data_IF_152953524582
#
_entry.id   IF_152953524582
#
_cell.length_a   1.000
_cell.length_b   1.000
_cell.length_c   1.000
_cell.angle_alpha   90.00
_cell.angle_beta   90.00
_cell.angle_gamma   90.00
#
_symmetry.space_group_name_H-M   'P 1'
#
loop_
_entity.id
_entity.type
_entity.pdbx_description
1 polymer ?
#
# COMPACT_ATOMS: atom_id res chain seq x y z
N UNK A 1 -55.85 -41.37 -19.88
CA UNK A 1 -55.59 -40.71 -18.21
C UNK A 1 -53.96 -40.45 -19.14
N UNK A 2 -53.60 -39.15 -18.61
CA UNK A 2 -51.98 -39.10 -18.54
C UNK A 2 -51.54 -39.13 -17.31
N UNK A 3 -51.03 -39.48 -16.51
CA UNK A 3 -49.44 -40.02 -15.61
C UNK A 3 -49.02 -38.50 -15.71
N UNK A 4 -49.10 -36.89 -14.84
CA UNK A 4 -48.37 -36.44 -14.66
C UNK A 4 -46.98 -36.74 -13.62
N UNK A 5 -45.82 -36.76 -14.15
CA UNK A 5 -44.73 -37.21 -13.17
C UNK A 5 -44.20 -35.87 -12.43
N UNK A 6 -44.25 -35.62 -11.05
CA UNK A 6 -43.59 -34.38 -10.71
C UNK A 6 -42.25 -34.66 -9.95
N UNK A 7 -41.41 -33.92 -10.78
CA UNK A 7 -39.61 -33.95 -10.54
C UNK A 7 -39.63 -32.93 -9.56
N UNK A 8 -38.84 -33.73 -8.39
CA UNK A 8 -38.66 -32.68 -7.08
C UNK A 8 -37.71 -32.63 -7.44
N UNK A 9 -36.82 -31.48 -7.61
CA UNK A 9 -35.40 -30.90 -7.37
C UNK A 9 -35.04 -30.35 -6.41
N UNK A 10 -34.33 -31.27 -5.47
CA UNK A 10 -33.66 -30.81 -4.09
C UNK A 10 -32.72 -29.74 -4.07
N UNK A 11 -32.96 -28.69 -3.92
CA UNK A 11 -31.69 -27.53 -3.79
C UNK A 11 -31.30 -28.05 -2.52
N UNK A 12 -29.63 -28.51 -2.70
CA UNK A 12 -28.98 -28.54 -1.80
C UNK A 12 -28.49 -27.42 -1.16
N UNK A 13 -28.91 -26.57 -0.13
CA UNK A 13 -28.03 -25.68 0.05
C UNK A 13 -26.96 -26.17 0.93
N UNK A 14 -25.93 -25.44 -0.05
CA UNK A 14 -24.55 -25.84 0.77
C UNK A 14 -24.47 -24.73 1.96
N UNK A 15 -24.39 -25.28 2.95
CA UNK A 15 -23.72 -24.74 4.43
C UNK A 15 -22.19 -24.55 4.30
N UNK A 16 -22.25 -23.39 3.89
CA UNK A 16 -20.38 -23.21 4.21
C UNK A 16 -20.38 -23.29 5.95
N UNK A 17 -20.04 -24.29 6.54
CA UNK A 17 -19.75 -24.09 8.02
C UNK A 17 -18.57 -22.59 8.26
N UNK A 18 -19.04 -22.40 8.99
CA UNK A 18 -18.14 -20.96 9.56
C UNK A 18 -16.68 -21.16 9.72
N UNK A 19 -15.70 -20.59 8.91
CA UNK A 19 -14.29 -21.09 8.95
C UNK A 19 -13.86 -20.87 10.65
N UNK A 20 -13.46 -21.24 11.29
CA UNK A 20 -13.19 -21.59 12.66
C UNK A 20 -11.62 -20.43 12.55
N UNK A 21 -11.55 -19.73 13.52
CA UNK A 21 -10.25 -19.33 13.29
C UNK A 21 -9.61 -18.92 14.96
N UNK A 22 -8.52 -18.71 15.27
CA UNK A 22 -7.92 -18.21 16.61
C UNK A 22 -7.49 -16.85 16.61
N UNK A 23 -7.68 -16.05 17.22
CA UNK A 23 -7.61 -14.76 17.36
C UNK A 23 -6.83 -13.99 18.37
N UNK A 24 -5.75 -13.35 18.11
CA UNK A 24 -5.32 -12.48 19.48
C UNK A 24 -5.29 -11.15 19.59
N UNK A 25 -5.96 -10.45 20.57
CA UNK A 25 -5.75 -8.64 20.63
C UNK A 25 -4.14 -8.20 20.81
N UNK A 26 -3.51 -8.07 19.86
CA UNK A 26 -2.08 -7.74 20.59
C UNK A 26 -2.47 -6.05 21.14
N UNK A 27 -2.83 -5.32 20.57
CA UNK A 27 -2.60 -3.82 21.20
C UNK A 27 -4.48 -3.50 21.61
N UNK A 28 -5.11 -2.48 22.14
CA UNK A 28 -6.34 -2.04 22.36
C UNK A 28 -6.37 -1.10 23.51
N UNK A 29 -6.45 0.27 22.90
CA UNK A 29 -6.43 1.50 23.75
C UNK A 29 -7.89 0.88 24.57
N UNK A 30 -9.12 0.96 24.46
CA UNK A 30 -10.12 0.82 24.77
C UNK A 30 -9.84 -0.27 26.32
N UNK A 31 -9.41 -1.13 25.82
CA UNK A 31 -8.79 -2.41 27.08
C UNK A 31 -7.77 -2.22 28.00
N UNK A 32 -7.46 -1.07 27.22
CA UNK A 32 -5.41 -1.23 27.88
C UNK A 32 -4.58 -2.23 27.83
N UNK A 33 -4.75 -2.91 26.65
CA UNK A 33 -4.14 -4.24 26.35
C UNK A 33 -2.65 -3.79 25.70
N UNK A 34 -1.90 -3.95 25.88
CA UNK A 34 -0.68 -4.37 25.25
C UNK A 34 -0.27 -5.66 25.86
N UNK A 35 0.49 -6.45 24.53
CA UNK A 35 0.80 -7.37 24.73
C UNK A 35 2.97 -7.39 24.88
N UNK A 36 3.07 -6.28 24.56
CA UNK A 36 4.60 -5.77 23.96
C UNK A 36 5.21 -7.38 22.98
N UNK A 37 6.15 -7.97 23.45
CA UNK A 37 6.90 -8.88 22.77
C UNK A 37 6.09 -10.14 22.89
N UNK A 38 5.46 -10.38 21.72
CA UNK A 38 4.61 -11.61 21.66
C UNK A 38 4.63 -12.54 20.47
N UNK A 39 4.57 -13.63 20.31
CA UNK A 39 4.53 -14.82 19.14
C UNK A 39 3.48 -16.11 19.06
N UNK A 40 3.79 -16.23 17.36
CA UNK A 40 2.57 -17.76 17.71
C UNK A 40 3.16 -18.58 16.24
N UNK A 41 3.42 -19.97 16.24
CA UNK A 41 3.99 -20.58 15.14
C UNK A 41 3.20 -21.70 15.41
N UNK A 42 3.20 -22.36 13.61
CA UNK A 42 2.24 -23.53 12.99
C UNK A 42 2.37 -24.11 13.93
N UNK A 43 3.50 -24.44 14.84
CA UNK A 43 3.73 -26.37 15.67
C UNK A 43 3.00 -25.65 16.94
N UNK A 44 2.85 -24.50 17.57
CA UNK A 44 2.28 -23.87 18.62
C UNK A 44 0.37 -24.46 18.18
N UNK A 45 0.09 -23.95 16.90
CA UNK A 45 -1.36 -24.21 16.37
C UNK A 45 -1.29 -25.53 16.00
N UNK A 46 -0.74 -26.57 16.17
CA UNK A 46 -0.24 -27.68 15.34
C UNK A 46 -1.40 -28.04 14.03
N UNK A 47 -0.74 -27.28 12.92
CA UNK A 47 -0.69 -26.70 11.42
C UNK A 47 -0.08 -27.80 11.08
N UNK A 48 -0.77 -28.59 10.25
CA UNK A 48 0.34 -29.52 9.36
C UNK A 48 0.66 -28.99 7.77
N UNK A 49 1.76 -29.42 7.71
CA UNK A 49 2.38 -28.93 6.04
C UNK A 49 2.39 -27.81 5.76
N UNK A 50 2.28 -27.07 7.24
CA UNK A 50 2.78 -25.53 6.86
C UNK A 50 3.44 -24.70 7.87
N UNK A 51 4.72 -24.25 7.32
CA UNK A 51 5.79 -23.80 8.67
C UNK A 51 5.78 -22.78 8.66
N UNK A 52 5.20 -21.38 9.55
CA UNK A 52 4.70 -20.34 9.35
C UNK A 52 5.56 -19.85 10.85
N UNK A 53 5.86 -18.66 11.28
CA UNK A 53 5.56 -18.05 12.37
C UNK A 53 4.76 -16.55 12.32
N UNK A 54 4.32 -16.30 13.67
CA UNK A 54 3.83 -14.74 13.19
C UNK A 54 4.50 -13.82 14.79
N UNK A 55 5.28 -12.70 14.71
CA UNK A 55 5.59 -12.41 15.99
C UNK A 55 5.23 -11.13 16.20
N UNK A 56 5.27 -10.42 17.14
CA UNK A 56 5.04 -8.60 17.53
C UNK A 56 6.21 -8.52 18.49
N UNK A 57 7.27 -7.79 17.80
CA UNK A 57 8.45 -6.85 18.76
C UNK A 57 8.56 -5.34 19.08
N UNK A 58 8.83 -5.29 20.07
CA UNK A 58 9.08 -3.79 20.84
C UNK A 58 10.45 -3.56 20.28
N UNK A 59 10.69 -2.61 19.50
CA UNK A 59 12.01 -2.18 19.44
C UNK A 59 12.43 -0.77 20.05
N UNK A 60 13.98 -1.38 20.68
CA UNK A 60 14.60 -0.17 21.47
C UNK A 60 15.75 0.43 21.10
N UNK A 61 16.16 1.23 21.41
CA UNK A 61 16.77 2.78 21.19
C UNK A 61 17.25 3.28 19.91
N UNK A 62 17.73 4.73 20.19
CA UNK A 62 17.16 5.77 19.08
C UNK A 62 16.29 6.33 18.89
N UNK A 63 15.45 6.58 17.77
CA UNK A 63 14.14 7.00 17.76
C UNK A 63 13.27 5.96 17.08
N UNK A 64 13.54 4.84 17.57
CA UNK A 64 13.42 3.56 17.47
C UNK A 64 12.54 3.09 18.35
N UNK A 65 12.36 3.56 20.01
CA UNK A 65 12.15 3.56 21.06
C UNK A 65 10.78 3.27 21.08
N UNK A 66 10.40 2.29 21.44
CA UNK A 66 8.96 1.50 21.58
C UNK A 66 8.21 1.71 20.47
N UNK A 67 8.79 1.44 19.03
CA UNK A 67 8.22 1.70 17.76
C UNK A 67 7.88 -0.55 17.86
N UNK A 68 6.82 -0.69 17.24
CA UNK A 68 6.55 -2.23 17.07
C UNK A 68 6.42 -2.65 15.80
N UNK A 69 6.52 -3.71 15.81
CA UNK A 69 6.70 -4.42 14.10
C UNK A 69 5.95 -5.70 14.91
N UNK A 70 5.13 -5.86 13.65
CA UNK A 70 4.96 -7.60 13.21
C UNK A 70 5.33 -8.51 12.18
N UNK A 71 6.47 -9.41 12.37
CA UNK A 71 6.78 -9.88 11.18
C UNK A 71 5.98 -11.40 10.74
N UNK A 72 5.76 -11.23 9.98
CA UNK A 72 4.96 -12.43 9.64
C UNK A 72 6.07 -13.53 8.68
N UNK A 73 6.61 -14.82 8.86
CA UNK A 73 7.41 -15.42 8.16
C UNK A 73 6.81 -17.15 8.15
N UNK A 74 7.06 -16.81 6.85
CA UNK A 74 6.62 -18.30 6.26
C UNK A 74 7.94 -19.17 5.25
N UNK A 75 8.36 -20.08 5.68
CA UNK A 75 9.42 -20.66 5.20
C UNK A 75 9.42 -20.70 3.83
N UNK A 76 8.61 -21.62 3.07
CA UNK A 76 8.35 -21.65 1.60
C UNK A 76 7.63 -20.31 0.82
N UNK A 77 7.64 -18.98 1.66
CA UNK A 77 6.83 -17.79 1.63
C UNK A 77 7.39 -16.93 1.22
N UNK A 78 6.77 -15.73 1.89
CA UNK A 78 6.88 -14.33 2.24
C UNK A 78 7.62 -14.09 3.63
N UNK A 79 8.28 -13.78 4.01
CA UNK A 79 8.49 -12.75 5.26
C UNK A 79 7.73 -10.83 5.10
N UNK A 80 6.86 -11.34 5.84
CA UNK A 80 6.16 -9.70 5.71
C UNK A 80 6.22 -9.02 7.08
N UNK A 81 7.54 -7.92 6.93
CA UNK A 81 7.31 -6.92 8.04
C UNK A 81 6.30 -5.60 8.24
N UNK A 82 5.45 -5.49 9.33
CA UNK A 82 4.56 -4.21 9.11
C UNK A 82 4.50 -3.41 10.53
N UNK A 83 4.49 -2.20 10.46
CA UNK A 83 4.61 -1.68 12.17
C UNK A 83 2.96 -1.31 12.18
N UNK A 84 2.43 -1.43 13.43
CA UNK A 84 1.37 -0.92 13.80
C UNK A 84 1.62 0.37 14.92
N UNK A 85 3.19 0.90 14.77
CA UNK A 85 3.54 2.22 15.54
C UNK A 85 3.33 2.60 14.02
N UNK A 86 3.03 3.09 12.89
CA UNK A 86 3.23 3.91 11.96
C UNK A 86 2.35 3.47 11.12
N UNK A 87 0.66 3.52 11.38
CA UNK A 87 -0.62 3.46 10.44
C UNK A 87 -0.63 1.84 9.68
N UNK A 88 -0.20 0.98 10.30
CA UNK A 88 0.15 -0.31 10.06
C UNK A 88 0.49 -0.56 8.42
N UNK A 89 1.76 0.72 8.46
CA UNK A 89 2.32 0.70 7.10
C UNK A 89 3.51 -0.58 6.67
N UNK A 90 3.74 -1.62 5.59
CA UNK A 90 4.89 -2.33 4.73
C UNK A 90 5.94 -1.81 5.46
N UNK A 91 6.95 -2.26 6.23
CA UNK A 91 8.73 -2.08 6.33
C UNK A 91 9.24 -2.69 5.44
N UNK A 92 8.99 -3.88 4.98
CA UNK A 92 9.33 -4.81 4.16
C UNK A 92 8.44 -6.50 3.71
N UNK A 93 9.02 -6.43 2.48
CA UNK A 93 8.44 -7.75 2.30
C UNK A 93 9.94 -8.67 1.30
N UNK A 94 10.26 -9.53 1.54
CA UNK A 94 11.06 -10.72 0.85
C UNK A 94 10.91 -12.09 1.16
N UNK A 95 11.16 -12.62 0.17
CA UNK A 95 10.91 -14.16 -0.20
C UNK A 95 11.67 -14.53 -1.58
N UNK A 96 11.63 -16.13 -1.78
CA UNK A 96 12.91 -16.25 -2.98
C UNK A 96 13.97 -15.82 -3.77
N UNK A 97 15.03 -14.76 -1.96
CA UNK A 97 15.70 -14.54 -2.75
C UNK A 97 15.59 -13.14 -3.23
N UNK A 98 14.69 -12.49 -3.40
CA UNK A 98 13.91 -11.10 -3.73
C UNK A 98 13.50 -10.23 -2.18
N UNK A 99 13.49 -8.91 -2.32
CA UNK A 99 13.08 -8.12 -1.75
C UNK A 99 11.97 -7.19 -2.15
N UNK A 100 10.99 -6.85 -1.55
CA UNK A 100 10.31 -5.21 -2.06
C UNK A 100 10.43 -4.36 -0.90
N UNK A 101 10.44 -3.56 -1.07
CA UNK A 101 11.03 -2.30 -0.25
C UNK A 101 12.50 -1.98 -0.54
N UNK A 102 12.99 -1.29 0.01
CA UNK A 102 14.74 -0.17 -0.45
C UNK A 102 15.38 -0.24 0.53
N UNK A 103 16.70 0.61 0.28
CA UNK A 103 17.52 0.77 1.29
C UNK A 103 17.33 2.54 1.11
N UNK A 104 16.55 2.87 2.49
CA UNK A 104 16.33 4.44 3.22
C UNK A 104 17.40 4.91 4.04
N UNK A 105 18.18 6.03 3.62
CA UNK A 105 19.04 6.66 4.48
C UNK A 105 18.59 6.89 6.05
N UNK A 106 17.26 6.68 5.88
CA UNK A 106 16.52 6.39 7.31
C UNK A 106 16.73 5.19 7.97
N UNK A 107 17.30 4.37 9.06
CA UNK A 107 17.66 3.32 9.58
C UNK A 107 16.93 2.73 10.31
N UNK A 108 16.12 3.64 10.98
CA UNK A 108 15.65 3.20 12.67
C UNK A 108 13.80 3.29 12.00
N UNK A 109 13.28 2.44 12.37
CA UNK A 109 11.81 2.60 12.69
C UNK A 109 11.33 3.82 13.53
N UNK A 110 11.74 5.05 12.85
CA UNK A 110 10.68 5.76 13.67
C UNK A 110 9.49 5.74 14.36
N UNK A 111 9.80 6.07 16.23
CA UNK A 111 8.40 6.23 16.21
C UNK A 111 7.81 7.62 16.51
N UNK A 112 6.47 7.89 16.01
CA UNK A 112 5.85 8.77 15.51
C UNK A 112 5.90 9.80 16.75
N UNK A 113 6.57 9.83 18.01
CA UNK A 113 6.50 10.97 19.12
C UNK A 113 7.80 11.16 19.19
N UNK A 114 8.88 10.90 17.70
CA UNK A 114 10.06 11.66 17.88
C UNK A 114 10.21 12.70 16.45
N UNK A 115 8.67 12.21 15.77
CA UNK A 115 8.44 13.22 14.26
C UNK A 115 7.64 14.34 14.52
N UNK A 116 7.97 15.79 14.16
CA UNK A 116 7.58 16.80 13.81
C UNK A 116 6.94 16.66 12.63
N UNK A 117 5.76 16.38 11.82
CA UNK A 117 5.30 16.69 10.29
C UNK A 117 5.11 17.80 10.26
N UNK A 118 5.59 18.73 10.47
CA UNK A 118 5.38 20.28 10.63
C UNK A 118 6.35 20.94 9.94
N UNK A 119 7.69 20.15 10.57
CA UNK A 119 9.04 20.33 10.46
C UNK A 119 9.80 20.57 9.14
N UNK A 120 10.48 21.68 8.41
CA UNK A 120 11.13 21.99 7.19
C UNK A 120 10.09 22.15 6.40
N UNK A 121 8.92 23.05 6.81
CA UNK A 121 7.57 23.77 6.35
C UNK A 121 6.62 22.73 5.63
N UNK A 122 6.67 21.47 6.78
CA UNK A 122 5.29 20.71 6.19
C UNK A 122 6.21 19.18 5.97
N UNK A 123 7.52 19.25 5.73
CA UNK A 123 8.48 17.98 4.86
C UNK A 123 8.80 16.73 6.39
N UNK A 124 8.11 17.11 7.27
CA UNK A 124 9.08 16.27 8.31
C UNK A 124 8.48 14.91 8.67
N UNK A 125 7.52 14.41 7.69
CA UNK A 125 7.04 12.96 7.14
C UNK A 125 8.38 12.23 6.07
N UNK A 126 9.19 12.78 5.77
CA UNK A 126 10.72 12.16 5.54
C UNK A 126 11.34 11.90 6.60
N UNK A 127 11.40 12.27 7.66
CA UNK A 127 12.52 12.00 8.94
C UNK A 127 12.28 10.37 9.07
N UNK A 128 10.85 9.96 9.20
CA UNK A 128 10.87 8.47 9.00
C UNK A 128 11.02 7.60 8.22
N UNK A 129 10.93 8.29 6.40
CA UNK A 129 10.31 7.30 6.01
C UNK A 129 11.47 6.40 4.72
N UNK A 130 10.54 5.36 5.22
CA UNK A 130 11.45 3.77 5.22
C UNK A 130 10.73 2.61 4.73
N UNK A 131 9.81 2.67 4.42
CA UNK A 131 8.22 1.87 3.86
C UNK A 131 8.50 1.20 3.05
N UNK A 132 8.51 -0.05 2.64
CA UNK A 132 7.81 -0.19 1.19
C UNK A 132 6.65 -0.39 0.59
N UNK A 133 5.52 0.04 1.52
CA UNK A 133 4.54 0.59 1.32
C UNK A 133 4.14 1.40 2.41
N UNK A 134 3.40 2.51 2.64
CA UNK A 134 2.69 4.08 3.54
C UNK A 134 1.68 4.16 2.69
N UNK A 135 0.50 3.99 3.86
CA UNK A 135 -0.54 5.08 3.72
C UNK A 135 -0.42 6.72 4.38
N UNK A 136 -0.69 7.37 2.47
CA UNK A 136 -0.69 8.79 2.83
C UNK A 136 -1.61 8.70 3.05
N UNK A 137 -2.08 9.51 3.87
CA UNK A 137 -3.78 10.74 4.14
C UNK A 137 -4.22 10.48 5.79
N UNK A 138 -5.37 10.61 5.74
CA UNK A 138 -6.78 10.43 5.24
C UNK A 138 -7.57 11.64 5.09
N UNK A 139 -6.86 12.84 5.73
CA UNK A 139 -7.75 14.05 5.79
C UNK A 139 -7.63 14.49 4.49
N UNK A 140 -5.78 14.66 3.78
CA UNK A 140 -5.16 14.85 2.82
C UNK A 140 -4.36 14.33 2.92
N UNK A 141 -3.59 14.24 1.52
CA UNK A 141 -2.50 13.76 0.87
C UNK A 141 -1.49 14.54 -0.16
N UNK A 142 -0.32 13.94 -0.45
CA UNK A 142 0.39 15.11 -1.50
C UNK A 142 1.44 16.22 -0.73
N UNK A 143 1.80 17.05 -1.70
CA UNK A 143 2.86 18.36 -1.44
C UNK A 143 2.24 19.07 -0.42
N UNK A 144 2.97 19.41 0.64
CA UNK A 144 2.70 20.57 1.55
C UNK A 144 2.20 21.71 1.06
N UNK A 145 1.38 22.27 1.55
CA UNK A 145 0.76 23.89 1.30
C UNK A 145 0.53 24.38 2.56
N UNK A 146 0.63 25.56 3.14
CA UNK A 146 0.15 26.65 3.93
C UNK A 146 -1.25 27.22 3.43
N UNK A 147 -2.77 26.67 3.72
CA UNK A 147 -3.77 27.39 3.42
C UNK A 147 -4.47 27.43 4.88
N UNK A 148 -5.67 28.62 4.41
CA UNK A 148 -6.56 28.40 5.20
C UNK A 148 -6.29 28.39 7.01
N UNK A 149 -4.40 28.88 6.93
CA UNK A 149 -4.66 28.70 8.59
C UNK A 149 -3.66 28.11 8.71
N UNK A 150 -3.41 26.96 8.16
CA UNK A 150 -2.79 25.37 8.79
C UNK A 150 -1.71 25.35 7.94
N UNK A 151 -0.86 24.08 7.99
CA UNK A 151 0.02 24.10 7.74
C UNK A 151 -0.64 22.36 6.96
N UNK A 152 -1.38 21.74 5.58
CA UNK A 152 -1.11 20.61 5.18
C UNK A 152 0.27 19.69 4.65
N UNK A 153 0.52 19.35 5.86
CA UNK A 153 1.84 18.39 5.85
C UNK A 153 2.40 17.25 4.72
N UNK A 154 3.11 17.21 4.09
CA UNK A 154 3.61 16.15 3.16
C UNK A 154 2.59 14.71 3.48
N UNK A 155 2.10 14.19 2.37
CA UNK A 155 1.54 12.91 2.56
C UNK A 155 0.51 12.70 3.68
N UNK A 156 0.07 13.59 4.37
CA UNK A 156 -0.54 13.79 6.00
C UNK A 156 -0.46 13.13 6.98
N UNK A 157 -0.89 12.45 7.80
CA UNK A 157 -0.91 11.86 9.12
C UNK A 157 -0.70 10.27 8.82
N UNK A 158 -1.66 9.69 8.05
CA UNK A 158 -2.04 8.26 9.11
C UNK A 158 -0.89 7.55 8.60
N UNK A 159 0.02 7.53 7.83
CA UNK A 159 1.63 6.53 7.70
C UNK A 159 2.13 6.91 9.25
N UNK A 160 1.43 7.92 9.97
CA UNK A 160 2.71 8.20 10.90
C UNK A 160 1.37 7.85 12.33
N UNK A 161 0.27 7.50 12.40
CA UNK A 161 -0.13 7.58 13.26
C UNK A 161 -0.14 6.04 14.00
N UNK A 162 0.02 6.34 15.23
CA UNK A 162 -0.14 4.44 15.53
C UNK A 162 -1.31 4.19 15.88
N UNK A 163 -1.57 2.50 15.26
CA UNK A 163 -2.67 1.96 15.51
C UNK A 163 -3.22 1.24 17.12
N UNK A 164 -4.50 1.89 17.21
CA UNK A 164 -5.00 1.77 18.45
C UNK A 164 -6.00 0.31 18.58
N UNK A 165 -6.30 -0.38 17.96
CA UNK A 165 -6.43 -1.47 17.99
C UNK A 165 -5.36 -2.55 16.93
N UNK A 166 -5.03 -3.29 17.97
CA UNK A 166 -4.57 -4.50 16.22
C UNK A 166 -4.38 -5.82 17.01
N UNK A 167 -5.02 -6.47 15.85
CA UNK A 167 -5.31 -8.18 15.83
C UNK A 167 -4.58 -9.00 15.47
N UNK A 168 -4.23 -10.25 15.29
CA UNK A 168 -3.68 -11.02 14.57
C UNK A 168 -4.75 -12.30 14.84
N UNK A 169 -5.15 -12.71 13.68
CA UNK A 169 -6.10 -13.86 13.30
C UNK A 169 -5.48 -15.00 12.39
N UNK A 170 -5.66 -16.29 12.60
CA UNK A 170 -5.43 -17.52 11.62
C UNK A 170 -6.25 -18.58 11.41
N UNK A 171 -6.74 -18.83 10.17
CA UNK A 171 -7.63 -19.29 10.10
C UNK A 171 -7.22 -21.07 10.74
N UNK A 172 -8.16 -21.90 11.43
CA UNK A 172 -7.79 -23.35 11.63
C UNK A 172 -7.98 -24.29 10.75
N UNK A 173 -8.18 -23.95 9.45
CA UNK A 173 -8.65 -24.93 8.23
C UNK A 173 -7.49 -24.66 7.54
N UNK A 174 -7.01 -24.84 6.46
CA UNK A 174 -6.20 -24.99 5.00
C UNK A 174 -7.29 -23.99 4.32
N UNK A 175 -6.67 -23.02 3.71
CA UNK A 175 -4.96 -22.60 3.73
C UNK A 175 -4.35 -22.00 5.03
N UNK A 176 -4.85 -21.86 6.09
CA UNK A 176 -4.39 -21.60 7.36
C UNK A 176 -3.94 -20.00 6.82
N UNK A 177 -5.18 -19.21 5.96
CA UNK A 177 -5.17 -17.94 6.16
C UNK A 177 -4.56 -17.22 7.47
N UNK A 178 -3.69 -16.08 7.32
CA UNK A 178 -3.57 -15.45 8.47
C UNK A 178 -3.87 -13.85 8.08
N UNK A 179 -4.72 -12.97 8.84
CA UNK A 179 -4.85 -12.01 8.98
C UNK A 179 -4.17 -10.88 9.79
N UNK A 180 -3.92 -10.01 9.21
CA UNK A 180 -3.60 -8.91 10.61
C UNK A 180 -4.29 -7.59 10.77
N UNK A 181 -5.18 -6.99 11.48
CA UNK A 181 -6.00 -6.03 11.54
C UNK A 181 -5.37 -4.99 12.50
N UNK A 182 -5.68 -3.99 12.31
CA UNK A 182 -5.38 -2.33 12.62
C UNK A 182 -5.98 -1.33 12.29
N UNK A 183 -6.53 -0.59 13.68
CA UNK A 183 -7.56 0.52 13.76
C UNK A 183 -6.65 1.79 13.56
N UNK A 184 -6.53 2.42 12.91
CA UNK A 184 -5.61 3.51 12.84
C UNK A 184 -7.31 4.55 12.67
N UNK A 185 -6.62 6.02 13.35
CA UNK A 185 -7.65 6.81 13.72
C UNK A 185 -7.23 8.58 13.25
N UNK A 186 -7.64 8.77 12.85
CA UNK A 186 -7.78 10.51 12.41
C UNK A 186 -8.66 11.49 13.15
N UNK A 187 -8.57 11.60 14.39
CA UNK A 187 -9.65 12.18 15.48
C UNK A 187 -9.36 12.97 16.00
N UNK A 188 -10.19 14.49 15.57
CA UNK A 188 -9.30 15.95 15.91
C UNK A 188 -11.04 16.28 16.46
N UNK A 189 -10.79 17.34 17.95
CA UNK A 189 -11.79 18.00 18.43
C UNK A 189 -11.93 19.20 17.18
N UNK A 190 -13.44 18.95 16.81
CA UNK A 190 -14.31 19.99 15.59
C UNK A 190 -13.49 19.62 14.59
N UNK A 191 -13.03 18.65 13.93
CA UNK A 191 -12.64 18.66 12.72
C UNK A 191 -12.83 17.54 12.46
N UNK A 192 -12.11 16.49 11.69
CA UNK A 192 -11.96 15.11 11.27
C UNK A 192 -12.23 14.03 12.00
N UNK A 193 -13.03 13.13 11.97
CA UNK A 193 -13.21 11.97 12.72
C UNK A 193 -13.37 10.50 11.47
N UNK A 194 -11.61 10.18 11.07
CA UNK A 194 -11.45 9.12 10.40
C UNK A 194 -10.91 8.33 10.78
N UNK A 195 -11.89 7.49 10.53
CA UNK A 195 -11.49 6.10 11.22
C UNK A 195 -10.59 4.80 9.75
N UNK A 196 -9.78 4.11 9.81
CA UNK A 196 -9.40 3.20 8.94
C UNK A 196 -9.14 1.61 9.79
N UNK A 197 -10.01 0.69 9.07
CA UNK A 197 -9.95 -0.43 10.08
C UNK A 197 -8.82 -1.01 8.86
N UNK A 198 -7.41 -1.04 8.87
CA UNK A 198 -6.50 -2.11 8.21
C UNK A 198 -6.86 -3.84 7.98
N UNK A 199 -6.59 -3.82 7.07
CA UNK A 199 -6.31 -5.44 6.72
C UNK A 199 -5.57 -6.26 5.71
N UNK A 200 -4.12 -6.83 6.36
CA UNK A 200 -3.50 -7.51 5.65
C UNK A 200 -3.33 -9.18 5.71
N UNK A 201 -4.16 -9.69 4.62
CA UNK A 201 -4.13 -11.14 4.16
C UNK A 201 -3.22 -11.89 3.87
N UNK A 202 -2.63 -13.09 4.35
CA UNK A 202 -1.35 -13.62 3.89
C UNK A 202 -1.52 -15.16 3.88
N UNK A 203 -1.68 -15.89 2.78
CA UNK A 203 -1.95 -17.61 2.73
C UNK A 203 -0.24 -18.29 2.77
N UNK A 204 0.37 -18.70 3.85
CA UNK A 204 1.54 -19.04 4.55
C UNK A 204 1.93 -19.84 3.04
N UNK A 205 3.31 -20.25 2.16
CA UNK A 205 3.65 -20.35 1.08
C UNK A 205 3.10 -19.34 -0.15
N UNK A 206 2.53 -18.51 -0.27
CA UNK A 206 2.34 -17.74 -1.16
C UNK A 206 3.47 -16.59 -1.56
N UNK A 207 3.54 -16.81 -3.08
CA UNK A 207 4.67 -15.08 -3.10
C UNK A 207 3.56 -13.78 -3.45
N UNK A 208 2.52 -13.45 -2.41
CA UNK A 208 1.72 -12.47 -2.75
C UNK A 208 0.83 -12.29 -1.62
N UNK A 209 0.35 -11.29 -0.95
CA UNK A 209 -0.47 -11.21 0.02
C UNK A 209 -1.81 -9.71 -0.91
N UNK A 210 -2.65 -9.61 0.25
CA UNK A 210 -3.68 -8.39 0.23
C UNK A 210 -4.17 -7.60 0.98
N UNK A 211 -4.26 -6.28 0.74
CA UNK A 211 -4.88 -5.52 1.83
C UNK A 211 -6.51 -5.07 1.42
N UNK A 212 -6.68 -5.34 2.52
CA UNK A 212 -7.93 -4.63 2.47
C UNK A 212 -8.05 -3.57 3.60
N UNK A 213 -8.33 -2.21 3.18
CA UNK A 213 -8.61 -1.09 4.25
C UNK A 213 -10.00 -0.54 4.17
N UNK A 214 -11.12 -0.42 5.21
CA UNK A 214 -12.44 0.53 5.16
C UNK A 214 -12.03 1.88 5.72
N UNK A 215 -12.29 2.62 5.23
CA UNK A 215 -12.39 3.84 5.65
C UNK A 215 -13.15 4.12 5.89
N UNK A 216 -13.89 4.88 7.16
CA UNK A 216 -15.17 5.43 7.41
C UNK A 216 -15.32 6.59 8.11
N UNK A 217 -16.20 8.08 8.34
CA UNK A 217 -16.17 8.86 8.38
C UNK A 217 -17.65 8.97 10.04
N UNK A 218 -16.99 8.95 10.88
CA UNK A 218 -17.36 8.68 12.40
C UNK A 218 -17.75 10.20 12.90
N UNK A 219 -17.54 11.19 11.97
CA UNK A 219 -18.22 12.58 12.51
C UNK A 219 -19.51 12.75 12.12
N UNK A 220 -20.24 13.84 12.43
CA UNK A 220 -21.99 13.65 12.38
C UNK A 220 -21.84 14.59 10.82
N UNK A 221 -21.04 14.97 10.48
CA UNK A 221 -20.93 16.30 8.86
C UNK A 221 -19.84 15.49 8.19
N UNK A 222 -19.89 15.42 6.62
CA UNK A 222 -19.49 15.47 5.82
C UNK A 222 -17.23 15.97 5.98
N UNK A 223 -16.86 14.82 5.41
CA UNK A 223 -15.24 15.12 6.07
C UNK A 223 -15.09 14.37 4.32
N UNK A 224 -13.59 15.44 3.54
CA UNK A 224 -13.33 15.00 2.73
C UNK A 224 -12.04 14.59 3.02
N UNK A 225 -11.63 13.35 1.98
CA UNK A 225 -10.62 12.22 2.19
C UNK A 225 -9.70 12.07 1.07
N UNK A 226 -8.48 11.84 1.36
CA UNK A 226 -7.69 11.45 0.30
C UNK A 226 -6.87 10.32 0.92
N UNK A 227 -6.37 9.30 -0.02
CA UNK A 227 -5.26 8.15 0.04
C UNK A 227 -4.34 7.97 -1.27
N UNK A 228 -3.28 7.72 -0.98
CA UNK A 228 -2.45 7.07 -2.09
C UNK A 228 -1.21 5.87 -1.26
N UNK A 229 -1.55 5.26 -1.70
CA UNK A 229 -0.91 3.68 -1.54
C UNK A 229 0.74 3.39 -2.17
N UNK A 230 1.82 4.53 -1.32
CA UNK A 230 2.75 4.97 -2.00
C UNK A 230 3.99 3.42 -1.79
N UNK A 231 3.68 3.07 -2.29
CA UNK A 231 4.67 1.84 -2.35
C UNK A 231 6.21 1.88 -3.44
N UNK A 232 6.95 1.51 -2.37
CA UNK A 232 8.13 1.78 -2.97
C UNK A 232 9.41 1.01 -3.04
N UNK A 233 10.09 0.77 -4.14
CA UNK A 233 11.40 -0.63 -4.71
C UNK A 233 12.82 -0.04 -4.77
N UNK A 234 13.17 -0.62 -4.34
CA UNK A 234 14.29 -0.65 -4.34
C UNK A 234 15.28 -1.64 -5.13
N UNK A 235 16.65 -1.77 -5.13
CA UNK A 235 17.43 -3.18 -5.29
C UNK A 235 16.60 -4.20 -4.50
N UNK A 236 16.63 -5.54 -5.07
CA UNK A 236 17.14 -6.14 -6.22
C UNK A 236 16.08 -5.75 -7.62
N UNK A 237 15.30 -5.07 -7.18
CA UNK A 237 14.12 -5.14 -8.28
C UNK A 237 14.84 -4.15 -9.38
N UNK A 238 15.04 -2.72 -8.61
CA UNK A 238 15.09 -1.40 -9.85
C UNK A 238 16.91 -1.59 -9.57
N UNK A 239 16.96 -1.44 -10.50
CA UNK A 239 18.69 -1.10 -11.11
C UNK A 239 18.68 -0.32 -13.02
N UNK A 240 20.09 -0.68 -12.72
CA UNK A 240 19.92 0.27 -14.46
C UNK A 240 19.24 -0.87 -15.92
N UNK A 241 18.32 0.11 -16.11
CA UNK A 241 17.66 -0.85 -16.91
C UNK A 241 16.52 -1.76 -16.73
N UNK A 242 16.07 -1.66 -15.52
CA UNK A 242 14.98 -1.79 -15.16
C UNK A 242 13.38 -0.56 -15.41
N UNK A 243 12.25 -1.77 -15.36
CA UNK A 243 11.36 -1.12 -15.89
C UNK A 243 10.10 -0.87 -15.48
N UNK A 244 9.03 0.51 -15.30
CA UNK A 244 8.01 0.56 -14.97
C UNK A 244 6.61 0.04 -16.41
N UNK A 245 5.65 -0.66 -15.48
CA UNK A 245 4.88 -1.28 -16.66
C UNK A 245 3.48 -0.93 -16.11
N UNK A 246 2.78 -0.43 -16.64
CA UNK A 246 0.91 -0.40 -16.57
C UNK A 246 0.29 0.05 -17.60
N UNK A 247 -0.74 -0.62 -17.84
CA UNK A 247 -1.53 -0.35 -18.56
C UNK A 247 -2.30 1.16 -18.12
N UNK A 248 -2.22 2.61 -19.26
CA UNK A 248 -2.81 3.71 -19.14
C UNK A 248 -2.93 4.24 -20.60
N UNK A 249 -3.66 4.89 -20.37
CA UNK A 249 -4.83 6.44 -21.36
C UNK A 249 -3.91 6.97 -21.51
N UNK A 250 -3.51 7.80 -20.70
CA UNK A 250 -2.22 8.57 -20.02
C UNK A 250 -1.41 9.02 -19.45
N UNK A 251 -0.01 9.45 -19.69
CA UNK A 251 0.65 9.49 -18.86
C UNK A 251 1.14 11.25 -19.25
N UNK A 252 1.53 12.52 -18.09
CA UNK A 252 1.96 13.78 -17.87
C UNK A 252 3.08 13.68 -16.84
N UNK A 253 4.03 14.71 -17.16
CA UNK A 253 5.01 14.95 -15.81
C UNK A 253 3.92 16.02 -14.83
N UNK A 254 4.40 15.82 -13.59
CA UNK A 254 3.49 16.14 -12.42
C UNK A 254 4.21 17.91 -12.77
N UNK A 255 5.26 18.01 -12.58
CA UNK A 255 6.03 19.38 -13.30
C UNK A 255 7.08 20.08 -13.99
N UNK A 256 7.32 20.94 -14.28
CA UNK A 256 8.25 21.32 -15.70
C UNK A 256 9.75 20.55 -15.64
N UNK A 257 10.52 20.08 -14.35
CA UNK A 257 11.54 19.95 -14.22
C UNK A 257 11.27 17.98 -14.86
N UNK A 258 9.81 17.10 -14.55
CA UNK A 258 9.78 15.93 -15.16
C UNK A 258 9.58 15.91 -16.72
N UNK A 259 9.15 16.82 -17.21
CA UNK A 259 9.25 16.93 -18.68
C UNK A 259 10.63 16.35 -19.39
N UNK A 260 12.19 16.48 -18.89
CA UNK A 260 12.61 15.74 -19.57
C UNK A 260 12.83 14.45 -19.64
N UNK A 261 12.14 13.69 -18.36
CA UNK A 261 11.91 12.29 -17.95
C UNK A 261 10.87 11.73 -19.02
N UNK A 262 9.90 12.45 -19.43
CA UNK A 262 8.91 12.23 -20.07
C UNK A 262 8.95 10.69 -21.76
N UNK A 263 10.12 10.78 -22.29
CA UNK A 263 9.99 10.12 -23.09
C UNK A 263 10.82 8.97 -22.49
N UNK A 264 10.94 8.82 -21.07
CA UNK A 264 11.84 7.90 -21.15
C UNK A 264 11.10 7.49 -19.40
N UNK A 265 10.01 7.48 -19.40
CA UNK A 265 9.29 6.90 -18.26
C UNK A 265 9.36 5.85 -18.01
N UNK A 266 9.20 4.70 -18.50
CA UNK A 266 9.20 3.34 -18.88
C UNK A 266 10.89 2.57 -17.95
N UNK A 267 11.50 3.26 -18.63
CA UNK A 267 13.17 3.12 -17.99
C UNK A 267 13.53 3.50 -17.28
N UNK A 268 14.59 2.98 -16.06
CA UNK A 268 15.10 3.50 -15.21
C UNK A 268 16.33 3.28 -14.69
N UNK A 269 17.29 4.93 -14.86
CA UNK A 269 19.16 4.74 -14.90
C UNK A 269 19.09 4.06 -13.91
N UNK A 270 20.61 3.95 -14.17
CA UNK A 270 21.40 3.65 -12.68
C UNK A 270 21.74 4.90 -11.70
N UNK A 271 22.08 4.63 -10.72
CA UNK A 271 22.09 5.80 -9.32
C UNK A 271 23.28 6.97 -10.39
N UNK A 272 22.89 7.84 -9.75
CA UNK A 272 23.25 9.46 -10.70
C UNK A 272 22.82 10.48 -9.64
N UNK A 273 24.16 10.69 -9.07
CA UNK A 273 24.62 12.02 -8.39
C UNK A 273 24.04 12.93 -8.96
N UNK A 274 23.04 13.82 -7.71
CA UNK A 274 22.44 14.95 -7.68
C UNK A 274 21.26 14.59 -8.64
N UNK A 275 20.69 14.26 -9.27
CA UNK A 275 19.27 13.41 -9.69
C UNK A 275 18.40 14.31 -8.85
N UNK A 276 17.35 14.85 -9.47
CA UNK A 276 15.89 14.91 -8.90
C UNK A 276 15.12 14.35 -8.74
N UNK A 277 14.00 14.16 -8.32
CA UNK A 277 12.61 13.60 -8.40
C UNK A 277 11.95 13.61 -10.03
N UNK A 278 11.57 12.70 -10.41
CA UNK A 278 10.91 12.88 -11.69
C UNK A 278 9.43 12.41 -11.13
N UNK A 279 8.33 12.57 -11.27
CA UNK A 279 7.08 12.52 -10.75
C UNK A 279 6.24 12.63 -12.42
N UNK A 280 5.33 11.07 -12.27
CA UNK A 280 4.74 11.54 -13.78
C UNK A 280 2.89 11.09 -12.84
N UNK A 281 2.29 11.66 -13.51
CA UNK A 281 0.38 11.23 -13.39
C UNK A 281 0.17 10.24 -14.62
N UNK A 282 -0.64 9.34 -14.05
CA UNK A 282 -0.98 8.19 -14.89
C UNK A 282 -2.62 7.94 -14.78
N UNK A 283 -3.29 8.10 -15.90
CA UNK A 283 -4.96 8.17 -16.00
C UNK A 283 -5.05 6.32 -16.07
N UNK A 284 -4.88 5.32 -15.14
CA UNK A 284 -4.79 3.84 -15.61
C UNK A 284 -5.92 3.28 -16.21
N UNK A 285 -5.73 2.61 -16.92
CA UNK A 285 -6.74 1.39 -17.96
C UNK A 285 -7.06 0.47 -17.06
N UNK A 286 -8.17 -0.55 -16.91
CA UNK A 286 -8.67 -1.35 -16.28
C UNK A 286 -9.24 -2.27 -17.03
N UNK A 287 -8.96 -3.71 -16.73
CA UNK A 287 -10.32 -4.97 -17.09
C UNK A 287 -11.83 -4.02 -17.27
N UNK A 288 -12.51 -4.99 -17.49
CA UNK A 288 -14.37 -5.43 -17.50
C UNK A 288 -14.40 -5.57 -16.04
N UNK A 289 -14.06 -5.67 -14.99
CA UNK A 289 -13.94 -5.73 -13.58
C UNK A 289 -13.49 -4.43 -13.27
N UNK A 290 -12.88 -3.90 -13.89
CA UNK A 290 -12.11 -2.36 -13.39
C UNK A 290 -10.96 -2.76 -12.27
N UNK A 291 -10.25 -3.99 -12.46
CA UNK A 291 -8.89 -4.09 -12.10
C UNK A 291 -7.77 -3.65 -12.84
N UNK A 292 -6.71 -3.02 -12.53
CA UNK A 292 -5.16 -2.99 -13.23
C UNK A 292 -4.34 -3.85 -12.38
N UNK A 293 -2.96 -3.32 -13.20
CA UNK A 293 -2.08 -3.73 -12.79
C UNK A 293 -1.05 -2.61 -13.24
N UNK A 294 -0.17 -2.65 -11.80
CA UNK A 294 1.22 -1.96 -12.45
C UNK A 294 2.20 -2.75 -11.57
N UNK A 295 3.91 -2.67 -12.49
CA UNK A 295 4.26 -3.32 -12.07
C UNK A 295 6.10 -3.06 -12.44
N UNK A 296 7.19 -3.09 -11.29
CA UNK A 296 8.44 -3.02 -11.92
C UNK A 296 8.98 -4.12 -11.68
N UNK A 297 9.76 -4.29 -12.85
CA UNK A 297 10.95 -5.57 -13.54
C UNK A 297 12.18 -5.40 -13.30
N UNK A 298 12.84 -6.07 -12.99
CA UNK A 298 14.23 -5.91 -12.73
C UNK A 298 14.80 -5.94 -14.52
N UNK A 299 16.32 -5.88 -15.02
CA UNK A 299 16.51 -5.80 -16.26
C UNK A 299 16.65 -7.32 -17.26
N UNK A 300 16.82 -8.30 -16.41
CA UNK A 300 17.02 -9.05 -16.75
C UNK A 300 15.03 -10.05 -16.96
N UNK A 301 14.20 -9.55 -16.43
CA UNK A 301 12.90 -9.90 -16.86
C UNK A 301 12.61 -11.06 -15.55
N UNK A 302 13.62 -11.30 -14.62
CA UNK A 302 13.48 -12.57 -13.44
C UNK A 302 13.02 -12.01 -12.06
N UNK A 303 12.78 -11.15 -12.05
CA UNK A 303 12.47 -10.11 -10.64
C UNK A 303 11.75 -8.65 -10.77
N UNK A 304 10.41 -8.69 -10.33
CA UNK A 304 9.68 -7.74 -9.87
C UNK A 304 8.87 -8.20 -8.77
N UNK A 305 8.02 -6.74 -8.82
CA UNK A 305 6.76 -6.41 -7.90
C UNK A 305 5.69 -6.22 -8.83
N UNK A 306 4.61 -6.65 -8.30
CA UNK A 306 3.26 -6.19 -8.90
C UNK A 306 2.12 -5.84 -8.24
N UNK A 307 1.19 -4.58 -8.34
CA UNK A 307 0.35 -3.81 -7.92
C UNK A 307 -0.88 -4.34 -8.44
N UNK A 308 -1.95 -4.92 -8.05
CA UNK A 308 -3.33 -5.17 -8.74
C UNK A 308 -4.22 -4.15 -8.02
N UNK A 309 -4.78 -3.24 -8.54
CA UNK A 309 -5.95 -2.59 -7.94
C UNK A 309 -7.06 -2.35 -8.43
N UNK A 310 -8.50 -1.74 -7.79
CA UNK A 310 -9.56 -1.60 -8.47
C UNK A 310 -9.53 0.05 -8.96
N UNK A 311 -9.57 0.15 -9.98
CA UNK A 311 -9.52 2.01 -10.32
C UNK A 311 -11.11 2.56 -9.93
N UNK A 312 -12.28 2.42 -9.75
CA UNK A 312 -13.17 2.84 -8.91
C UNK A 312 -12.89 3.17 -7.80
N UNK A 313 -11.91 2.36 -6.83
CA UNK A 313 -11.48 2.64 -5.61
C UNK A 313 -10.22 3.83 -5.41
N UNK A 314 -9.31 3.09 -6.54
CA UNK A 314 -8.35 4.05 -6.81
C UNK A 314 -7.77 4.66 -8.05
N UNK A 315 -8.80 5.82 -8.62
CA UNK A 315 -8.78 5.96 -10.07
C UNK A 315 -7.38 6.48 -10.77
N UNK A 316 -6.62 6.88 -9.54
CA UNK A 316 -5.59 7.37 -10.45
C UNK A 316 -4.08 6.91 -9.96
N UNK A 317 -3.05 6.87 -10.94
CA UNK A 317 -1.46 6.05 -10.58
C UNK A 317 -0.68 7.13 -10.57
N UNK A 318 0.47 7.17 -9.64
CA UNK A 318 1.92 7.79 -9.79
C UNK A 318 2.75 7.04 -9.79
N UNK A 319 4.01 7.68 -10.27
CA UNK A 319 5.25 6.73 -10.97
C UNK A 319 5.95 8.17 -10.71
N UNK A 320 6.51 7.71 -9.16
CA UNK A 320 7.46 8.39 -8.20
C UNK A 320 8.90 7.73 -8.80
N UNK A 321 9.79 8.54 -9.39
CA UNK A 321 11.63 7.71 -9.56
C UNK A 321 12.23 9.15 -9.03
N UNK A 322 13.21 8.44 -7.90
CA UNK A 322 14.38 8.23 -7.86
C UNK A 322 15.19 7.96 -7.73
N UNK A 323 16.19 8.13 -8.39
CA UNK A 323 17.59 7.02 -8.94
C UNK A 323 18.44 8.01 -8.44
N UNK A 324 18.67 9.05 -7.74
CA UNK A 324 20.42 9.48 -7.34
C UNK A 324 21.02 8.10 -6.73
N UNK A 325 22.08 8.41 -5.81
CA UNK A 325 22.82 7.37 -5.06
C UNK A 325 22.46 6.61 -4.37
N UNK A 326 22.62 5.56 -4.37
CA UNK A 326 22.17 4.82 -3.26
C UNK A 326 22.60 4.62 -1.84
N UNK A 327 23.35 5.75 -1.47
CA UNK A 327 23.40 6.50 -0.06
C UNK A 327 22.43 7.51 0.10
N UNK A 328 21.28 7.65 -0.88
CA UNK A 328 20.45 9.05 -0.96
C UNK A 328 19.07 8.23 -1.08
N UNK A 329 18.82 7.06 -1.36
CA UNK A 329 17.90 6.26 -1.45
C UNK A 329 17.53 6.24 -2.77
N UNK A 330 18.88 5.06 -3.39
CA UNK A 330 18.37 4.37 -4.99
C UNK A 330 16.55 4.21 -4.69
N UNK A 331 15.58 4.57 -5.30
CA UNK A 331 14.03 4.44 -5.14
C UNK A 331 13.15 4.38 -6.11
N UNK A 332 11.98 3.77 -6.64
CA UNK A 332 11.05 4.18 -7.15
C UNK A 332 9.87 4.28 -6.65
N UNK A 333 9.02 5.13 -6.55
CA UNK A 333 7.39 4.85 -6.19
C UNK A 333 6.13 3.96 -7.25
N UNK A 334 5.30 3.64 -6.63
CA UNK A 334 4.12 3.18 -7.60
C UNK A 334 3.24 3.63 -6.60
N UNK A 335 1.98 3.98 -7.16
CA UNK A 335 1.24 4.65 -5.78
C UNK A 335 -0.13 4.97 -6.49
N UNK A 336 -1.09 3.99 -6.13
CA UNK A 336 -2.15 3.95 -6.97
C UNK A 336 -3.00 4.75 -6.09
N UNK A 337 -3.92 6.01 -6.22
CA UNK A 337 -4.39 6.65 -5.22
C UNK A 337 -5.71 7.25 -5.53
N UNK A 338 -6.11 8.31 -4.32
CA UNK A 338 -7.77 9.00 -5.49
C UNK A 338 -7.67 10.16 -5.55
N UNK A 339 -6.12 10.25 -5.85
CA UNK A 339 -5.90 11.72 -6.00
C UNK A 339 -4.23 11.58 -6.43
N UNK A 340 -3.76 12.68 -7.09
CA UNK A 340 -2.38 12.47 -7.73
C UNK A 340 -1.67 13.24 -6.14
N UNK A 341 -0.39 13.06 -6.11
CA UNK A 341 0.23 14.29 -4.87
C UNK A 341 0.59 15.64 -5.37
N UNK A 342 -0.31 16.38 -5.83
CA UNK A 342 -0.87 17.60 -6.10
C UNK A 342 -0.99 18.38 -4.34
N UNK A 343 -0.41 19.19 -3.87
CA UNK A 343 -1.42 19.78 -2.68
C UNK A 343 -2.86 19.72 -2.44
N UNK A 344 -3.28 19.49 -1.45
CA UNK A 344 -5.04 19.31 -1.41
C UNK A 344 -5.64 20.73 -2.18
N UNK A 345 -5.49 21.97 -1.90
CA UNK A 345 -5.45 23.34 -2.67
C UNK A 345 -6.11 22.75 -3.85
N UNK A 346 -4.70 22.43 -4.78
CA UNK A 346 -4.94 21.77 -6.54
C UNK A 346 -5.74 20.64 -6.24
N UNK A 347 -5.76 19.71 -5.84
CA UNK A 347 -6.45 18.54 -5.72
C UNK A 347 -7.99 18.89 -5.57
N UNK A 348 -8.29 19.62 -4.55
CA UNK A 348 -9.94 20.41 -4.78
C UNK A 348 -10.38 20.96 -6.08
N UNK A 349 -9.43 21.57 -6.28
CA UNK A 349 -9.63 22.68 -7.42
C UNK A 349 -9.97 21.76 -8.84
N UNK A 350 -9.41 20.43 -9.11
CA UNK A 350 -9.19 20.01 -10.09
C UNK A 350 -10.48 18.74 -9.64
N UNK A 351 -10.95 19.03 -8.77
CA UNK A 351 -12.32 17.90 -8.16
C UNK A 351 -11.72 16.47 -7.48
N UNK A 352 -11.11 16.36 -7.81
CA UNK A 352 -10.11 14.89 -7.50
C UNK A 352 -10.07 14.37 -5.30
N UNK A 353 -10.30 15.32 -4.90
CA UNK A 353 -10.90 15.32 -3.30
C UNK A 353 -12.34 14.19 -3.41
N UNK A 354 -12.16 13.77 -2.19
CA UNK A 354 -13.57 12.65 -1.95
C UNK A 354 -14.10 12.78 -0.81
N UNK A 355 -15.85 13.16 -0.87
CA UNK A 355 -15.74 12.91 0.47
C UNK A 355 -16.91 11.91 1.19
N UNK A 356 -16.84 11.47 2.28
CA UNK A 356 -17.78 10.58 2.84
C UNK A 356 -18.78 11.70 3.80
N UNK A 357 -19.88 11.14 3.51
CA UNK A 357 -21.28 11.47 4.09
C UNK A 357 -21.04 10.72 5.86
N UNK A 358 -21.56 11.71 6.44
CA UNK A 358 -22.45 11.67 7.91
C UNK A 358 -22.06 9.65 8.07
N UNK A 359 -21.22 9.25 9.31
CA UNK A 359 -21.38 7.54 9.04
C UNK A 359 -20.96 6.85 7.84
N UNK A 360 -20.37 7.01 6.19
CA UNK A 360 -20.12 6.59 4.92
C UNK A 360 -18.51 6.22 5.93
N UNK A 361 -18.50 4.93 4.65
CA UNK A 361 -17.71 4.12 4.23
C UNK A 361 -17.15 4.20 2.92
N UNK A 362 -16.16 3.58 2.74
CA UNK A 362 -15.20 3.51 1.53
C UNK A 362 -14.52 2.27 1.71
N UNK A 363 -14.00 1.57 0.49
CA UNK A 363 -12.86 0.23 1.07
C UNK A 363 -11.93 0.67 -0.59
N UNK A 364 -10.78 0.06 0.44
CA UNK A 364 -9.73 0.22 -1.17
C UNK A 364 -9.20 -1.43 -0.91
N UNK A 365 -8.97 -1.66 -1.74
CA UNK A 365 -8.30 -3.05 -1.85
C UNK A 365 -7.14 -3.69 -2.83
N UNK A 366 -6.25 -4.00 -2.35
CA UNK A 366 -4.89 -3.97 -3.06
C UNK A 366 -4.17 -5.50 -3.56
N UNK A 367 -3.51 -6.05 -4.21
CA UNK A 367 -3.02 -7.31 -3.93
C UNK A 367 -1.27 -6.81 -5.05
N UNK A 368 -0.07 -7.53 -3.58
CA UNK A 368 0.76 -7.38 -4.01
C UNK A 368 1.45 -8.81 -4.22
N UNK A 369 2.36 -9.12 -5.46
CA UNK A 369 3.00 -10.22 -6.06
C UNK A 369 4.21 -9.99 -6.14
N UNK A 370 5.23 -10.53 -5.50
CA UNK A 370 6.76 -10.50 -5.50
C UNK A 370 6.93 -11.77 -6.78
N UNK A 371 7.04 -11.06 -7.90
CA UNK A 371 7.67 -11.83 -9.47
C UNK A 371 9.37 -12.10 -8.78
N UNK A 372 9.75 -13.67 -9.29
CA UNK A 372 10.82 -14.23 -8.79
C UNK A 372 11.31 -15.21 -10.14
N UNK A 373 10.50 -15.18 -11.04
CA UNK A 373 10.95 -16.27 -11.94
C UNK A 373 10.06 -15.40 -13.22
N UNK A 374 11.34 -15.58 -14.55
CA UNK A 374 10.89 -14.68 -16.04
C UNK A 374 9.73 -15.33 -16.10
N UNK A 375 8.66 -16.85 -15.90
CA UNK A 375 7.58 -16.82 -16.27
C UNK A 375 6.52 -16.32 -15.73
N UNK A 376 6.47 -15.61 -14.46
CA UNK A 376 6.03 -15.17 -13.39
C UNK A 376 5.96 -13.88 -14.02
N UNK A 377 6.65 -13.19 -14.30
CA UNK A 377 7.11 -12.00 -14.76
C UNK A 377 6.41 -11.99 -15.93
N UNK A 378 6.98 -12.81 -17.38
CA UNK A 378 6.29 -12.89 -18.47
C UNK A 378 4.27 -12.92 -18.07
N UNK A 379 3.85 -13.36 -17.27
CA UNK A 379 2.35 -13.32 -17.06
C UNK A 379 1.87 -12.43 -16.42
N UNK A 380 2.85 -11.54 -16.03
CA UNK A 380 2.38 -10.24 -15.40
C UNK A 380 2.05 -9.32 -16.69
N UNK A 381 3.09 -9.45 -17.86
CA UNK A 381 3.56 -8.48 -18.76
C UNK A 381 2.00 -8.60 -19.87
N UNK A 382 2.31 -10.05 -19.81
CA UNK A 382 1.02 -10.51 -20.92
C UNK A 382 -0.21 -9.79 -20.54
N UNK A 383 -0.62 -10.12 -18.99
CA UNK A 383 -1.94 -9.25 -18.38
C UNK A 383 -2.24 -7.83 -18.49
N UNK A 384 -0.81 -7.12 -18.76
CA UNK A 384 -1.05 -5.56 -18.35
C UNK A 384 -1.52 -5.50 -20.25
N UNK A 385 -0.30 -5.83 -20.91
CA UNK A 385 -0.58 -5.92 -22.30
C UNK A 385 -1.86 -6.80 -22.87
N UNK A 386 -2.75 -7.05 -22.61
CA UNK A 386 -3.97 -7.64 -22.68
C UNK A 386 -4.87 -6.32 -22.49
N UNK A 387 -4.93 -5.63 -21.50
CA UNK A 387 -5.62 -4.45 -20.45
C UNK A 387 -5.59 -3.37 -21.47
N UNK A 388 -4.05 -3.11 -21.42
CA UNK A 388 -3.72 -1.97 -22.90
C UNK A 388 -4.45 -2.31 -24.35
N UNK A 389 -4.57 -3.65 -24.45
CA UNK A 389 -4.86 -3.68 -25.50
C UNK A 389 -4.67 -2.95 -26.82
N UNK A 390 -5.26 -2.20 -27.94
CA UNK A 390 -5.30 -1.56 -28.85
C UNK A 390 -5.01 0.36 -28.54
N UNK A 391 -5.46 0.40 -27.38
CA UNK A 391 -4.90 1.90 -26.97
C UNK A 391 -4.01 2.23 -27.13
N UNK A 392 -3.86 3.44 -27.78
CA UNK A 392 -2.54 4.39 -27.83
C UNK A 392 -2.41 5.19 -26.42
N UNK A 393 -1.08 5.04 -25.83
CA UNK A 393 -0.93 6.05 -24.55
C UNK A 393 -0.50 7.26 -25.07
N UNK A 394 -1.20 8.32 -24.35
CA UNK A 394 -1.22 9.59 -24.78
C UNK A 394 0.08 10.47 -23.75
N UNK A 395 1.24 10.41 -24.61
CA UNK A 395 2.28 11.71 -23.61
C UNK A 395 1.52 13.16 -23.60
N UNK A 396 1.13 13.39 -22.35
CA UNK A 396 1.07 14.98 -22.54
C UNK A 396 1.95 15.24 -22.09
N UNK A 397 2.26 16.27 -22.71
CA UNK A 397 4.13 16.81 -22.45
C UNK A 397 3.64 18.29 -21.95
N UNK A 398 2.42 18.48 -20.62
CA UNK A 398 2.76 19.78 -19.75
C UNK A 398 2.10 18.58 -18.59
N UNK A 399 2.08 19.39 -17.28
CA UNK A 399 1.83 19.50 -16.05
C UNK A 399 0.10 19.43 -16.38
N UNK A 400 -0.51 18.63 -15.76
CA UNK A 400 -2.15 18.94 -15.46
C UNK A 400 -2.48 19.96 -14.87
N UNK A 401 -1.60 20.15 -13.85
CA UNK A 401 -1.90 21.26 -12.59
C UNK A 401 -0.27 21.81 -12.72
N UNK A 402 -0.62 23.21 -12.29
CA UNK A 402 0.92 23.96 -11.47
C UNK A 402 0.72 24.10 -10.16
N UNK A 403 1.99 23.57 -9.39
CA UNK A 403 2.06 23.89 -8.52
C UNK A 403 2.29 25.50 -7.88
#
# INVERSE_FOLDING_TARGET
MMKKTLALTALACLISAPVMAKTWVLTSAESATDLGNWKVTSNMLKVKNQNFSIEQKVLHGGKQEGSKVIIITSKDGLTITLSPSRGMNLLRVEGYGVRMGWDSPVKEVVNPAFMNLESRNGLGWLEGFNEMMVRCGYEWTGHPVTADGQIYTLHGKAGNTPASQVEVEVSDSAPYEIRVRGLVKESTFKKADLQTMTELRYVPGSNRFALHDVLTNHADYPHDYQIIYHSNFGKPILEAGARFIAPMESISPFNDYAKAGLKEWQNFAGPTKGFDEMVFNIKPLADENHHTTAAVINKAGDKGAAIQFDTRQLPVLTLWKNTDTEKQGYVTGIEPGTSYAYPVTIEREQKRVKQLQAGQSTQFDLTYTLLHTSGQVDDVVKKIGEIQGSTPIEEIETPIAKE
#
